data_IF_419513054431
#
_entry.id   IF_419513054431
#
_cell.length_a   1.000
_cell.length_b   1.000
_cell.length_c   1.000
_cell.angle_alpha   90.00
_cell.angle_beta   90.00
_cell.angle_gamma   90.00
#
_symmetry.space_group_name_H-M   'P 1'
#
loop_
_entity.id
_entity.type
_entity.pdbx_description
1 polymer ?
#
# COMPACT_ATOMS: atom_id res chain seq x y z
N UNK A 1 5.39 13.99 -21.10
CA UNK A 1 4.10 13.72 -21.43
C UNK A 1 3.66 12.20 -20.79
N UNK A 2 4.22 11.54 -20.74
CA UNK A 2 4.54 9.78 -20.27
C UNK A 2 4.07 10.28 -18.68
N UNK A 3 4.91 10.63 -18.00
CA UNK A 3 4.25 10.66 -16.61
C UNK A 3 2.70 11.45 -16.19
N UNK A 4 2.30 12.14 -16.33
CA UNK A 4 0.92 13.07 -16.02
C UNK A 4 -0.11 11.80 -16.53
N UNK A 5 0.27 10.85 -18.15
CA UNK A 5 -0.85 9.90 -18.49
C UNK A 5 -0.55 8.56 -17.02
N UNK A 6 0.68 8.54 -16.75
CA UNK A 6 0.54 7.44 -15.80
C UNK A 6 -0.35 7.73 -14.49
N UNK A 7 0.29 9.20 -14.09
CA UNK A 7 -0.66 9.74 -12.97
C UNK A 7 -2.85 9.37 -13.30
N UNK A 8 -2.44 9.57 -13.72
CA UNK A 8 -4.22 9.99 -14.90
C UNK A 8 -4.62 8.28 -14.64
N UNK A 9 -3.94 7.24 -14.92
CA UNK A 9 -4.06 5.95 -14.56
C UNK A 9 -4.34 5.69 -13.47
N UNK A 10 -3.40 5.55 -12.58
CA UNK A 10 -2.86 5.58 -10.94
C UNK A 10 -4.29 6.25 -10.51
N UNK A 11 -4.80 7.57 -10.58
CA UNK A 11 -5.62 8.22 -10.19
C UNK A 11 -7.03 7.12 -10.73
N UNK A 12 -7.01 6.87 -12.13
CA UNK A 12 -8.13 6.25 -12.27
C UNK A 12 -8.36 4.93 -11.24
N UNK A 13 -7.38 4.03 -11.02
CA UNK A 13 -7.35 3.26 -10.33
C UNK A 13 -7.78 3.13 -8.93
N UNK A 14 -7.25 4.37 -8.09
CA UNK A 14 -7.58 4.83 -6.60
C UNK A 14 -9.25 5.18 -6.70
N UNK A 15 -9.71 5.75 -7.87
CA UNK A 15 -10.96 6.23 -7.30
C UNK A 15 -12.13 4.67 -7.70
N UNK A 16 -11.40 3.86 -8.75
CA UNK A 16 -12.09 2.71 -8.78
C UNK A 16 -12.19 1.40 -7.46
N UNK A 17 -10.92 1.67 -6.69
CA UNK A 17 -10.65 1.19 -5.32
C UNK A 17 -11.89 1.86 -4.50
N UNK A 18 -11.88 3.10 -4.35
CA UNK A 18 -12.85 4.04 -3.34
C UNK A 18 -14.37 3.66 -3.85
N UNK A 19 -14.78 3.61 -5.36
CA UNK A 19 -15.85 2.57 -5.35
C UNK A 19 -15.94 1.36 -5.05
N UNK A 20 -15.59 0.98 -5.45
CA UNK A 20 -15.44 -0.56 -4.97
C UNK A 20 -15.31 -0.71 -3.35
N UNK A 21 -15.06 -0.42 -2.43
CA UNK A 21 -14.76 -0.05 -1.04
C UNK A 21 -16.40 -0.03 -0.95
N UNK A 22 -16.77 1.41 -1.36
CA UNK A 22 -18.23 2.12 -1.07
C UNK A 22 -18.99 1.38 -1.32
N UNK A 23 -19.36 0.82 -2.18
CA UNK A 23 -20.22 0.22 -2.53
C UNK A 23 -20.11 -1.14 -2.16
N UNK A 24 -19.46 -1.58 -1.59
CA UNK A 24 -19.23 -3.19 -1.17
C UNK A 24 -19.50 -2.82 0.40
N UNK A 25 -19.20 -1.38 1.68
CA UNK A 25 -19.26 -1.55 2.67
C UNK A 25 -21.01 -1.10 2.49
N UNK A 26 -21.79 -0.32 2.06
CA UNK A 26 -22.86 0.18 1.88
C UNK A 26 -23.91 -0.71 1.32
N UNK A 27 -23.41 -1.74 1.13
CA UNK A 27 -24.27 -2.68 0.26
C UNK A 27 -24.88 -2.40 -0.98
N UNK A 28 -24.58 -1.84 -1.61
CA UNK A 28 -24.96 -1.10 -3.08
C UNK A 28 -24.96 -1.77 -4.19
N UNK A 29 -24.34 -3.26 -4.37
CA UNK A 29 -24.20 -3.87 -5.13
C UNK A 29 -24.84 -5.12 -5.21
N UNK A 30 -26.22 -5.42 -4.22
CA UNK A 30 -26.44 -6.45 -4.71
C UNK A 30 -27.70 -6.88 -5.76
N UNK A 31 -28.07 -5.36 -6.96
CA UNK A 31 -28.71 -5.75 -7.96
C UNK A 31 -28.09 -5.19 -9.13
N UNK A 32 -28.07 -5.57 -10.30
CA UNK A 32 -27.69 -4.81 -11.61
C UNK A 32 -27.99 -3.76 -11.66
N UNK A 33 -27.42 -2.61 -11.73
CA UNK A 33 -28.04 -1.66 -12.24
C UNK A 33 -28.42 -1.19 -13.32
N UNK A 34 -29.42 -0.54 -13.41
CA UNK A 34 -30.31 -0.45 -14.65
C UNK A 34 -29.28 0.59 -16.05
N UNK A 35 -29.04 0.27 -17.23
CA UNK A 35 -28.84 0.64 -18.00
C UNK A 35 -27.46 1.08 -17.67
N UNK A 36 -26.49 0.24 -16.64
CA UNK A 36 -25.48 0.14 -16.40
C UNK A 36 -24.83 1.73 -15.45
N UNK A 37 -25.76 2.30 -14.56
CA UNK A 37 -25.54 3.87 -14.32
C UNK A 37 -25.15 3.35 -13.09
N UNK A 38 -24.39 4.36 -12.50
CA UNK A 38 -24.24 4.00 -10.62
C UNK A 38 -24.90 5.24 -10.21
N UNK A 39 -24.51 5.60 -9.39
CA UNK A 39 -25.24 7.04 -8.42
C UNK A 39 -25.24 6.84 -6.70
N UNK A 40 -24.23 8.21 -6.13
CA UNK A 40 -24.28 8.17 -5.12
C UNK A 40 -24.85 9.19 -4.48
N UNK A 41 -25.77 9.50 -3.64
CA UNK A 41 -26.50 10.46 -3.15
C UNK A 41 -25.62 11.34 -2.06
N UNK A 42 -25.00 12.56 -2.07
CA UNK A 42 -23.61 13.33 -0.93
C UNK A 42 -24.65 14.42 -0.13
N UNK A 43 -25.78 14.90 -0.86
CA UNK A 43 -26.97 15.39 0.40
C UNK A 43 -27.85 15.72 -0.65
N UNK A 44 -29.11 16.18 -0.21
CA UNK A 44 -30.00 16.60 -0.89
C UNK A 44 -29.99 17.32 -2.02
N UNK A 45 -28.36 17.92 -2.45
CA UNK A 45 -28.46 18.41 -4.37
C UNK A 45 -28.26 18.57 -4.87
N UNK A 46 -26.69 16.97 -4.31
CA UNK A 46 -25.05 16.67 -4.56
C UNK A 46 -25.72 15.34 -4.97
N UNK A 47 -25.42 14.74 -6.17
CA UNK A 47 -25.00 13.28 -6.27
C UNK A 47 -23.76 13.26 -7.38
N UNK A 48 -23.09 11.88 -7.26
CA UNK A 48 -22.14 11.81 -7.72
C UNK A 48 -22.43 10.32 -8.42
N UNK A 49 -22.08 10.18 -9.82
CA UNK A 49 -22.56 9.65 -10.86
C UNK A 49 -21.90 9.48 -11.80
N UNK A 50 -21.95 7.79 -12.43
CA UNK A 50 -20.93 7.90 -13.86
C UNK A 50 -21.66 5.81 -14.52
N UNK A 51 -21.05 5.27 -15.14
CA UNK A 51 -21.39 3.92 -15.80
C UNK A 51 -20.90 3.30 -15.23
N UNK A 52 -20.62 1.86 -14.43
CA UNK A 52 -20.14 0.74 -14.72
C UNK A 52 -19.61 0.40 -16.33
N UNK A 53 -18.04 -0.05 -16.01
CA UNK A 53 -17.61 -0.94 -17.64
C UNK A 53 -18.13 -2.65 -17.89
N UNK A 54 -18.01 -2.58 -15.86
CA UNK A 54 -17.84 -4.16 -15.65
C UNK A 54 -18.79 -4.25 -14.14
N UNK A 55 -20.02 -4.35 -14.19
CA UNK A 55 -20.92 -4.88 -12.66
C UNK A 55 -20.58 -6.30 -12.23
N UNK A 56 -20.33 -6.30 -11.36
CA UNK A 56 -20.00 -7.77 -10.71
C UNK A 56 -20.64 -8.17 -9.46
N UNK A 57 -20.82 -8.80 -9.56
CA UNK A 57 -21.91 -9.71 -7.84
C UNK A 57 -21.18 -9.59 -6.58
N UNK A 58 -20.14 -9.62 -7.10
CA UNK A 58 -19.28 -9.65 -5.94
C UNK A 58 -18.08 -8.41 -5.45
N UNK A 59 -18.77 -7.49 -6.03
CA UNK A 59 -18.57 -6.23 -5.99
C UNK A 59 -17.11 -5.73 -6.64
N UNK A 60 -16.42 -6.59 -6.79
CA UNK A 60 -14.88 -6.56 -8.22
C UNK A 60 -15.64 -5.48 -9.51
N UNK A 61 -16.33 -4.11 -9.51
CA UNK A 61 -16.68 -3.81 -10.36
C UNK A 61 -15.54 -2.87 -11.40
N UNK A 62 -15.68 -2.67 -12.22
CA UNK A 62 -14.64 -1.73 -13.39
C UNK A 62 -15.85 -0.65 -13.96
N UNK A 63 -15.57 0.50 -14.16
CA UNK A 63 -16.15 1.63 -14.11
C UNK A 63 -15.50 2.63 -15.42
N UNK A 64 -16.59 3.31 -16.28
CA UNK A 64 -16.19 4.20 -17.14
C UNK A 64 -15.51 5.02 -16.80
N UNK A 65 -13.98 5.94 -17.44
CA UNK A 65 -13.50 6.69 -16.54
C UNK A 65 -14.20 8.33 -16.50
N UNK A 66 -15.12 8.33 -16.88
CA UNK A 66 -16.15 9.47 -16.66
C UNK A 66 -16.98 9.44 -15.49
N UNK A 67 -16.32 10.41 -14.54
CA UNK A 67 -17.29 10.83 -13.40
C UNK A 67 -17.99 12.15 -12.94
N UNK A 68 -19.17 12.34 -12.86
CA UNK A 68 -19.89 13.47 -12.72
C UNK A 68 -20.51 13.23 -11.46
N UNK A 69 -20.68 14.93 -11.45
CA UNK A 69 -21.08 15.48 -10.39
C UNK A 69 -22.44 16.54 -10.43
N UNK A 70 -23.75 16.07 -10.08
CA UNK A 70 -24.67 17.44 -10.52
C UNK A 70 -24.88 17.62 -8.90
N UNK A 71 -25.17 19.34 -9.26
CA UNK A 71 -26.05 19.70 -8.10
C UNK A 71 -26.74 20.76 -7.67
N UNK A 72 -27.77 19.68 -8.60
CA UNK A 72 -29.28 20.21 -8.98
C UNK A 72 -29.70 21.16 -10.09
N UNK A 73 -28.57 22.13 -10.63
CA UNK A 73 -28.70 22.81 -11.47
C UNK A 73 -27.73 22.59 -12.98
N UNK A 74 -26.89 21.40 -12.75
CA UNK A 74 -25.54 21.78 -13.44
C UNK A 74 -25.05 20.40 -13.43
N UNK A 75 -24.49 19.54 -14.40
CA UNK A 75 -23.77 18.37 -14.82
C UNK A 75 -22.21 18.49 -15.15
N UNK A 76 -21.32 18.05 -14.03
CA UNK A 76 -20.30 18.61 -14.40
C UNK A 76 -19.27 17.83 -14.38
N UNK A 77 -18.42 17.20 -15.18
CA UNK A 77 -17.18 16.11 -15.24
C UNK A 77 -16.26 16.50 -14.06
N UNK A 78 -15.90 15.50 -13.57
CA UNK A 78 -14.94 15.71 -12.18
C UNK A 78 -13.61 15.05 -12.24
N UNK A 79 -13.16 15.73 -11.62
CA UNK A 79 -11.69 14.91 -11.23
C UNK A 79 -11.74 13.78 -10.12
N UNK A 80 -10.81 12.59 -10.23
CA UNK A 80 -10.75 11.78 -9.47
C UNK A 80 -10.73 11.91 -7.79
N UNK A 81 -9.51 12.80 -7.97
CA UNK A 81 -9.39 13.78 -6.39
C UNK A 81 -10.49 14.10 -5.73
N UNK A 82 -11.32 15.01 -6.40
CA UNK A 82 -12.48 15.54 -5.98
C UNK A 82 -13.26 14.54 -5.82
N UNK A 83 -13.76 13.62 -6.43
CA UNK A 83 -14.88 12.58 -6.25
C UNK A 83 -14.62 11.65 -5.44
N UNK A 84 -13.49 11.28 -5.01
CA UNK A 84 -12.70 10.33 -3.59
C UNK A 84 -13.35 11.63 -2.83
N UNK A 85 -12.80 12.69 -2.76
CA UNK A 85 -12.87 13.86 -1.34
C UNK A 85 -14.38 14.34 -1.09
N UNK A 86 -14.87 14.00 -2.32
CA UNK A 86 -16.73 14.27 -1.90
C UNK A 86 -17.18 12.79 -1.07
N UNK A 87 -17.13 11.68 -1.55
CA UNK A 87 -17.27 10.57 -0.73
C UNK A 87 -16.47 10.20 0.69
N UNK A 88 -15.53 10.71 0.61
CA UNK A 88 -14.82 11.00 2.04
C UNK A 88 -16.06 11.95 3.28
N UNK A 89 -15.83 13.40 2.49
CA UNK A 89 -16.96 14.01 3.26
C UNK A 89 -18.17 13.52 3.37
N UNK A 90 -19.09 12.61 2.51
CA UNK A 90 -20.42 12.38 2.56
C UNK A 90 -20.18 11.35 3.80
N UNK A 91 -19.15 9.94 3.95
CA UNK A 91 -19.08 9.31 5.06
C UNK A 91 -18.61 9.94 6.24
N UNK A 92 -17.99 11.41 6.14
CA UNK A 92 -18.35 11.94 7.19
C UNK A 92 -18.93 12.67 8.19
N UNK A 93 -20.17 12.67 7.57
CA UNK A 93 -21.11 14.21 7.67
C UNK A 93 -21.78 13.56 9.11
N UNK A 94 -21.63 12.04 9.43
CA UNK A 94 -22.39 12.02 10.81
C UNK A 94 -21.69 11.89 12.10
N UNK A 95 -20.23 12.25 11.72
CA UNK A 95 -19.60 12.26 12.75
C UNK A 95 -19.84 13.54 13.52
N UNK A 96 -19.18 13.36 15.48
CA UNK A 96 -19.85 14.58 16.41
C UNK A 96 -18.73 14.92 16.73
N UNK A 97 -17.12 15.06 15.52
CA UNK A 97 -16.34 15.60 15.78
C UNK A 97 -15.42 16.14 14.46
N UNK A 98 -15.82 17.41 14.09
CA UNK A 98 -16.00 17.32 12.81
C UNK A 98 -14.57 18.34 12.54
N UNK A 99 -13.65 18.77 13.92
CA UNK A 99 -12.57 19.22 14.05
C UNK A 99 -11.30 17.59 13.20
N UNK A 100 -11.48 16.89 14.13
CA UNK A 100 -10.51 15.37 14.09
C UNK A 100 -10.77 15.01 13.01
N UNK A 101 -12.09 15.32 12.39
CA UNK A 101 -12.56 14.36 10.92
C UNK A 101 -11.94 15.10 9.99
N UNK A 102 -11.95 16.52 9.93
CA UNK A 102 -11.41 17.34 9.04
C UNK A 102 -9.97 16.85 8.70
N UNK A 103 -8.86 16.83 9.93
CA UNK A 103 -7.62 16.52 10.27
C UNK A 103 -7.26 14.72 9.64
N UNK A 104 -8.30 13.99 9.82
CA UNK A 104 -8.11 12.60 9.52
C UNK A 104 -8.37 12.68 7.91
N UNK A 105 -9.18 13.00 7.37
CA UNK A 105 -9.51 13.23 6.47
C UNK A 105 -8.47 14.05 5.09
N UNK A 106 -7.83 15.06 5.85
CA UNK A 106 -6.66 15.60 4.97
C UNK A 106 -5.29 14.66 5.13
N UNK A 107 -5.28 13.51 6.13
CA UNK A 107 -4.43 12.76 6.17
C UNK A 107 -4.29 11.35 5.04
N UNK A 108 -5.91 11.09 5.30
CA UNK A 108 -6.28 9.85 4.21
C UNK A 108 -5.95 10.75 2.51
N UNK A 109 -6.53 11.51 2.43
CA UNK A 109 -6.25 12.42 1.08
C UNK A 109 -4.84 12.66 0.34
N UNK A 110 -3.62 12.76 1.44
CA UNK A 110 -2.47 12.74 1.70
C UNK A 110 -1.99 11.28 1.11
N UNK A 111 -2.49 10.67 1.94
CA UNK A 111 -2.51 8.75 1.81
C UNK A 111 -2.43 8.54 0.78
N UNK A 112 -3.40 8.88 -0.02
CA UNK A 112 -4.26 8.54 -1.90
C UNK A 112 -3.73 9.15 -2.58
N UNK A 113 -3.38 10.35 -2.19
CA UNK A 113 -1.61 10.98 -2.85
C UNK A 113 -0.80 10.36 -3.35
N UNK A 114 -0.14 9.86 -1.71
CA UNK A 114 1.18 9.43 -1.72
C UNK A 114 1.09 7.90 -2.75
N UNK A 115 -0.12 7.04 -2.79
CA UNK A 115 -0.87 5.87 -3.51
C UNK A 115 -0.78 6.05 -4.88
N UNK A 116 -1.44 7.02 -4.88
CA UNK A 116 -1.21 7.53 -6.74
C UNK A 116 -0.10 7.60 -7.27
N UNK A 117 0.82 8.24 -6.54
CA UNK A 117 1.72 8.65 -6.91
C UNK A 117 2.82 7.67 -7.21
N UNK A 118 2.72 6.81 -6.29
CA UNK A 118 3.42 5.49 -5.69
C UNK A 118 3.39 4.13 -7.19
N UNK A 119 1.55 4.06 -7.55
CA UNK A 119 1.38 3.28 -8.44
C UNK A 119 1.67 4.33 -9.77
N UNK A 120 2.29 5.65 -10.12
CA UNK A 120 2.50 5.70 -11.07
C UNK A 120 3.98 5.12 -11.65
N UNK A 121 4.72 5.50 -10.09
CA UNK A 121 5.92 5.56 -10.55
C UNK A 121 6.51 3.72 -10.76
N UNK A 122 5.56 3.06 -9.86
CA UNK A 122 5.69 1.24 -10.22
C UNK A 122 5.29 1.10 -11.64
N UNK A 123 4.19 1.55 -12.31
CA UNK A 123 3.67 1.19 -13.73
C UNK A 123 4.72 2.24 -14.62
N UNK A 124 5.61 2.51 -14.12
CA UNK A 124 6.51 2.73 -15.01
C UNK A 124 8.13 2.19 -15.58
N UNK A 125 8.03 1.14 -14.31
CA UNK A 125 9.07 0.12 -14.21
C UNK A 125 8.36 -1.13 -14.61
N UNK A 126 7.34 -1.86 -15.31
CA UNK A 126 5.86 -1.73 -15.48
C UNK A 126 6.80 -3.55 -16.68
N UNK A 127 8.21 -3.33 -16.54
CA UNK A 127 8.96 -4.43 -17.42
C UNK A 127 9.23 -5.81 -17.13
N UNK A 128 8.41 -6.63 -17.34
CA UNK A 128 8.40 -7.69 -16.61
C UNK A 128 9.56 -8.94 -17.47
N UNK A 129 10.74 -9.09 -17.01
CA UNK A 129 11.38 -10.41 -17.94
C UNK A 129 11.05 -11.30 -17.05
N UNK A 130 10.72 -12.25 -18.14
CA UNK A 130 10.10 -13.51 -18.04
C UNK A 130 11.70 -14.78 -18.31
N UNK A 131 12.30 -14.01 -17.74
CA UNK A 131 13.73 -15.40 -18.00
C UNK A 131 13.69 -15.31 -16.17
N UNK A 132 12.88 -14.46 -15.02
CA UNK A 132 13.14 -14.73 -13.68
C UNK A 132 11.75 -15.29 -13.24
N UNK A 133 12.09 -15.92 -12.21
CA UNK A 133 11.18 -17.38 -11.37
C UNK A 133 9.61 -16.43 -11.17
N UNK A 134 9.13 -17.20 -12.05
CA UNK A 134 7.27 -16.71 -11.97
C UNK A 134 6.68 -16.45 -10.99
N UNK A 135 7.27 -17.41 -9.72
CA UNK A 135 6.70 -17.10 -8.12
C UNK A 135 7.53 -15.86 -7.71
N UNK A 136 8.80 -14.98 -8.02
CA UNK A 136 9.15 -13.78 -7.95
C UNK A 136 8.14 -12.91 -8.44
N UNK A 137 8.30 -13.09 -10.08
CA UNK A 137 7.33 -12.43 -10.86
C UNK A 137 5.96 -11.72 -10.94
N UNK A 138 4.91 -12.92 -9.74
CA UNK A 138 4.27 -12.72 -9.51
C UNK A 138 3.52 -11.75 -7.89
N UNK A 139 4.99 -12.22 -7.30
CA UNK A 139 4.94 -11.40 -6.01
C UNK A 139 5.38 -10.00 -6.45
N UNK A 140 6.38 -9.28 -7.59
CA UNK A 140 6.02 -8.09 -7.90
C UNK A 140 5.43 -7.26 -8.80
N UNK A 141 4.44 -8.51 -9.29
CA UNK A 141 3.46 -7.89 -10.58
C UNK A 141 2.20 -6.82 -9.99
N UNK A 142 1.94 -6.95 -8.27
CA UNK A 142 1.03 -6.26 -7.30
C UNK A 142 1.06 -5.09 -8.01
N UNK A 143 0.82 -4.28 -9.16
CA UNK A 143 1.49 -2.63 -8.86
C UNK A 143 0.41 -1.48 -8.53
N UNK A 144 -1.00 -2.31 -8.61
CA UNK A 144 -2.49 -1.84 -8.01
C UNK A 144 -2.24 -1.93 -6.67
N UNK A 145 -2.14 -2.90 -5.94
CA UNK A 145 -2.22 -3.47 -4.79
C UNK A 145 -3.81 -3.44 -4.78
N UNK A 146 -4.10 -3.66 -2.99
CA UNK A 146 -5.44 -4.24 -2.64
C UNK A 146 -6.75 -3.67 -3.61
N UNK A 147 -7.55 -4.25 -4.28
CA UNK A 147 -8.44 -3.47 -4.59
C UNK A 147 -9.62 -3.20 -4.03
N UNK A 148 -10.13 -3.33 -2.72
CA UNK A 148 -10.36 -2.75 -1.74
C UNK A 148 -10.31 -2.02 -0.68
N UNK A 149 -9.19 -1.37 -1.11
CA UNK A 149 -8.56 -0.66 -0.12
C UNK A 149 -7.95 0.88 -0.38
N UNK A 150 -8.33 1.85 0.19
CA UNK A 150 -8.23 3.31 -0.29
C UNK A 150 -7.00 4.22 -0.57
N UNK A 151 -5.58 3.32 -0.15
CA UNK A 151 -4.79 3.59 -0.03
C UNK A 151 -3.45 1.95 -0.16
N UNK A 152 -3.93 1.83 -1.11
CA UNK A 152 -3.03 -0.20 -1.59
C UNK A 152 -1.75 0.65 -1.53
N UNK A 153 -0.97 1.07 -2.41
CA UNK A 153 0.56 1.64 -2.45
C UNK A 153 0.87 3.07 -1.71
N UNK A 154 0.05 3.32 -0.75
CA UNK A 154 0.97 4.33 -0.06
C UNK A 154 1.90 3.95 1.19
N UNK A 155 2.92 4.22 1.18
CA UNK A 155 4.62 4.19 2.03
C UNK A 155 4.95 5.26 2.23
N UNK A 156 4.25 5.88 3.52
CA UNK A 156 4.57 7.09 4.00
C UNK A 156 5.90 6.85 5.02
N UNK A 157 6.59 7.54 4.72
CA UNK A 157 7.79 7.09 5.41
C UNK A 157 9.14 7.10 4.43
N UNK A 158 8.67 6.66 3.14
CA UNK A 158 9.91 5.79 2.11
C UNK A 158 10.18 7.13 1.24
N UNK A 159 11.23 7.52 0.88
CA UNK A 159 11.71 8.27 -0.43
C UNK A 159 11.18 7.57 -1.61
N UNK A 160 11.32 8.28 -2.52
CA UNK A 160 11.54 7.84 -3.87
C UNK A 160 12.49 6.78 -4.30
N UNK A 161 13.76 7.30 -3.96
CA UNK A 161 14.75 6.44 -3.60
C UNK A 161 15.23 5.07 -2.70
N UNK A 162 14.11 5.09 -1.74
CA UNK A 162 14.09 3.95 -1.02
C UNK A 162 12.63 2.85 -1.67
N UNK A 163 11.98 2.97 -2.51
CA UNK A 163 10.93 2.70 -3.21
C UNK A 163 11.80 1.60 -4.42
N UNK A 164 12.70 2.76 -5.21
CA UNK A 164 13.45 1.98 -5.68
C UNK A 164 14.57 1.19 -5.72
N UNK A 165 14.90 0.59 -4.33
CA UNK A 165 15.74 -0.18 -3.50
C UNK A 165 14.89 -1.11 -2.72
N UNK A 166 13.92 -0.64 -2.39
CA UNK A 166 12.39 -1.95 -1.74
C UNK A 166 11.29 -1.99 -1.98
N UNK A 167 11.21 -1.58 -3.10
CA UNK A 167 9.77 -1.87 -3.38
C UNK A 167 9.65 -3.15 -4.35
N UNK A 168 8.70 -4.16 -3.94
CA UNK A 168 8.87 -4.96 -4.95
C UNK A 168 8.16 -4.77 -6.43
N UNK A 169 7.16 -4.25 -6.47
CA UNK A 169 6.80 -3.60 -7.96
C UNK A 169 8.22 -2.71 -8.76
N UNK A 170 9.33 -2.46 -7.97
CA UNK A 170 10.90 -2.25 -8.97
C UNK A 170 11.69 -3.05 -9.06
N UNK A 171 11.20 -3.99 -8.75
CA UNK A 171 11.91 -5.52 -9.40
C UNK A 171 13.44 -5.52 -9.06
N UNK A 172 13.13 -5.26 -7.76
CA UNK A 172 14.35 -5.29 -6.79
C UNK A 172 14.82 -6.05 -6.19
N UNK A 173 15.73 -6.42 -5.75
CA UNK A 173 16.70 -6.87 -4.89
C UNK A 173 17.92 -6.54 -4.34
N UNK A 174 18.31 -6.99 -2.78
CA UNK A 174 18.91 -6.14 -2.03
C UNK A 174 19.64 -7.49 -0.90
N UNK A 175 20.90 -7.19 -0.59
CA UNK A 175 21.23 -8.07 0.77
C UNK A 175 20.63 -7.64 1.86
N UNK A 176 20.19 -8.60 2.70
CA UNK A 176 19.90 -8.60 4.01
C UNK A 176 21.25 -7.69 5.03
N UNK A 177 20.87 -7.15 5.79
CA UNK A 177 21.93 -6.56 6.89
C UNK A 177 22.01 -7.48 8.24
N UNK A 178 22.57 -8.28 8.91
CA UNK A 178 22.92 -9.20 9.74
C UNK A 178 23.67 -8.27 11.09
N UNK A 179 22.93 -8.68 11.91
CA UNK A 179 23.42 -8.36 13.33
C UNK A 179 23.87 -9.54 14.54
N UNK A 180 25.44 -9.58 14.84
CA UNK A 180 24.93 -10.75 16.31
C UNK A 180 24.52 -9.89 16.97
N UNK A 181 23.25 -10.46 18.23
CA UNK A 181 22.81 -9.55 19.23
C UNK A 181 22.77 -10.98 19.78
N UNK A 182 23.37 -10.59 21.55
CA UNK A 182 23.13 -11.07 22.84
C UNK A 182 21.96 -11.86 22.98
N UNK A 183 21.67 -12.91 23.22
CA UNK A 183 20.59 -13.39 23.82
C UNK A 183 20.00 -13.03 24.82
N UNK A 184 20.51 -12.13 25.83
CA UNK A 184 19.27 -11.35 26.77
C UNK A 184 18.49 -10.46 26.43
N UNK A 185 19.27 -10.06 25.25
CA UNK A 185 18.08 -8.92 24.25
C UNK A 185 17.41 -9.40 23.29
N UNK A 186 17.43 -10.52 23.02
CA UNK A 186 17.22 -11.13 21.80
C UNK A 186 15.91 -12.97 22.56
N UNK A 187 14.75 -12.23 21.71
CA UNK A 187 13.31 -13.14 22.18
C UNK A 187 13.48 -14.43 20.97
N UNK A 188 13.61 -15.27 21.15
CA UNK A 188 13.69 -16.15 19.92
C UNK A 188 12.46 -17.40 20.46
N UNK A 189 11.64 -17.86 19.19
CA UNK A 189 10.18 -18.95 19.11
C UNK A 189 10.78 -19.60 17.91
N UNK A 190 10.89 -20.61 18.20
CA UNK A 190 11.12 -21.96 17.13
C UNK A 190 10.18 -22.88 16.86
N UNK A 191 9.48 -23.81 15.79
CA UNK A 191 8.81 -24.81 16.08
C UNK A 191 9.83 -25.62 16.49
N UNK A 192 9.24 -26.83 17.15
CA UNK A 192 10.66 -27.46 17.93
C UNK A 192 11.02 -28.76 17.26
N UNK A 193 12.55 -28.61 17.07
CA UNK A 193 12.99 -29.41 16.32
C UNK A 193 13.91 -28.45 15.21
N UNK A 194 13.31 -27.22 14.99
CA UNK A 194 13.89 -26.91 13.75
C UNK A 194 15.39 -25.56 14.31
N UNK A 195 15.25 -25.47 15.40
CA UNK A 195 16.04 -24.12 15.70
C UNK A 195 17.61 -24.29 14.98
N UNK A 196 18.14 -25.63 14.75
CA UNK A 196 19.49 -25.79 15.03
C UNK A 196 19.49 -25.65 12.81
N UNK A 197 18.19 -25.72 11.88
CA UNK A 197 18.24 -25.78 11.02
C UNK A 197 18.11 -24.21 10.64
N UNK A 198 17.02 -23.67 11.15
CA UNK A 198 16.95 -21.97 10.98
C UNK A 198 18.47 -21.78 11.13
N UNK A 199 18.96 -21.62 12.16
CA UNK A 199 20.31 -21.19 12.19
C UNK A 199 21.45 -21.28 11.41
N UNK A 200 21.08 -23.09 10.80
CA UNK A 200 22.32 -23.18 9.60
C UNK A 200 22.37 -22.22 8.68
N UNK A 201 20.44 -22.14 8.43
CA UNK A 201 20.69 -21.71 6.75
C UNK A 201 20.92 -19.89 6.91
N UNK A 202 20.50 -19.68 8.34
CA UNK A 202 20.52 -18.11 8.52
C UNK A 202 22.50 -17.84 8.07
N UNK A 203 22.95 -18.60 8.69
CA UNK A 203 24.62 -18.56 8.53
C UNK A 203 24.84 -18.59 6.72
N UNK A 204 24.19 -19.58 6.20
CA UNK A 204 24.56 -19.66 5.03
C UNK A 204 24.23 -18.60 4.00
N UNK A 205 22.79 -18.21 4.31
CA UNK A 205 22.38 -16.75 3.67
C UNK A 205 23.34 -15.57 3.93
N UNK A 206 23.98 -15.69 5.38
CA UNK A 206 24.84 -14.32 5.96
C UNK A 206 26.38 -14.75 4.75
N UNK A 207 26.43 -15.60 4.53
CA UNK A 207 27.94 -15.94 4.42
C UNK A 207 28.79 -16.19 5.61
N UNK A 208 28.07 -16.17 6.10
CA UNK A 208 29.38 -16.47 8.00
C UNK A 208 29.27 -17.55 8.39
N UNK A 209 30.95 -18.16 8.80
CA UNK A 209 30.64 -19.23 9.57
C UNK A 209 30.29 -18.78 11.20
N UNK A 210 29.65 -19.85 11.98
CA UNK A 210 29.32 -19.85 13.13
C UNK A 210 30.64 -19.81 13.64
N UNK A 211 31.45 -19.67 13.78
CA UNK A 211 32.96 -19.56 14.80
C UNK A 211 32.84 -18.09 15.04
N UNK A 212 32.66 -17.35 13.57
CA UNK A 212 33.08 -16.20 13.67
C UNK A 212 31.67 -15.26 14.57
N UNK A 213 31.02 -15.87 15.14
CA UNK A 213 30.23 -15.49 15.99
C UNK A 213 30.24 -15.64 17.66
N UNK A 214 30.56 -14.50 17.97
CA UNK A 214 30.99 -14.53 19.72
C UNK A 214 29.67 -15.29 20.61
N UNK A 215 30.17 -16.22 21.10
CA UNK A 215 29.39 -16.99 22.45
C UNK A 215 28.55 -15.96 22.36
N UNK A 216 27.66 -16.89 23.10
CA UNK A 216 26.24 -16.17 23.62
C UNK A 216 25.45 -14.92 22.55
N UNK A 217 25.79 -14.71 21.53
CA UNK A 217 24.89 -13.81 20.48
C UNK A 217 24.56 -14.65 19.32
N UNK A 218 23.72 -14.33 18.92
CA UNK A 218 22.34 -15.34 17.48
C UNK A 218 22.55 -14.13 16.74
N UNK A 219 22.58 -14.85 15.38
CA UNK A 219 22.69 -14.29 14.27
C UNK A 219 21.17 -13.75 13.69
N UNK A 220 20.99 -12.23 13.68
CA UNK A 220 19.46 -11.44 13.57
C UNK A 220 19.51 -11.01 11.84
N UNK A 221 19.20 -11.85 11.15
CA UNK A 221 18.87 -10.90 10.04
C UNK A 221 17.60 -9.21 10.29
N UNK A 222 18.34 -8.53 9.43
CA UNK A 222 17.15 -7.44 9.25
C UNK A 222 17.70 -6.57 7.87
N UNK A 223 16.00 -5.93 7.48
CA UNK A 223 16.09 -5.50 6.69
C UNK A 223 16.88 -4.26 6.22
N UNK A 224 17.30 -3.66 4.99
CA UNK A 224 18.84 -2.49 5.18
C UNK A 224 18.15 -1.24 5.45
N UNK A 225 16.73 -1.03 5.40
CA UNK A 225 16.52 0.07 5.40
C UNK A 225 15.76 0.57 7.53
N UNK A 226 15.49 -0.79 7.75
CA UNK A 226 15.42 -1.30 9.05
C UNK A 226 16.19 -0.63 10.08
N UNK A 227 17.35 -0.63 9.22
CA UNK A 227 18.93 -1.05 10.47
C UNK A 227 19.49 0.78 10.56
N UNK A 228 18.76 1.36 9.20
CA UNK A 228 18.94 2.67 9.27
C UNK A 228 17.93 3.51 10.52
N UNK A 229 16.80 2.95 10.53
CA UNK A 229 15.87 3.89 11.18
C UNK A 229 16.51 3.29 12.89
N UNK A 230 16.90 1.76 13.53
CA UNK A 230 17.22 1.06 14.12
C UNK A 230 18.54 1.79 14.97
N UNK A 231 19.81 2.47 14.09
CA UNK A 231 20.41 3.35 14.59
C UNK A 231 19.89 4.63 15.19
N UNK A 232 18.86 5.14 14.64
CA UNK A 232 18.31 6.02 15.39
C UNK A 232 17.65 6.03 16.71
N UNK A 233 17.08 4.88 16.97
CA UNK A 233 16.31 4.37 18.54
C UNK A 233 17.26 4.47 19.39
N UNK A 234 17.17 5.15 20.59
CA UNK A 234 17.66 5.22 21.90
C UNK A 234 18.34 3.80 22.52
N UNK A 235 17.05 3.02 22.39
CA UNK A 235 16.94 1.63 22.97
C UNK A 235 18.21 0.61 22.44
N UNK A 236 18.55 1.07 21.20
CA UNK A 236 19.49 0.50 20.23
C UNK A 236 21.22 0.81 20.18
N UNK A 237 20.91 2.06 20.88
CA UNK A 237 22.15 2.87 20.42
C UNK A 237 22.83 2.44 22.12
N UNK A 238 21.97 2.39 22.90
CA UNK A 238 22.05 1.37 24.24
C UNK A 238 22.55 0.13 24.57
N UNK A 239 22.13 -0.34 24.01
CA UNK A 239 22.91 -2.07 23.85
C UNK A 239 23.99 -1.74 22.71
N UNK A 240 24.11 -1.38 21.76
CA UNK A 240 25.24 -1.00 21.01
C UNK A 240 26.32 -0.74 21.69
N UNK A 241 25.78 0.28 22.58
CA UNK A 241 27.10 0.20 23.50
C UNK A 241 27.61 -0.26 24.43
N UNK A 242 26.65 -1.45 24.91
CA UNK A 242 26.82 -2.19 25.70
C UNK A 242 27.45 -2.91 25.27
N UNK A 243 27.39 -3.44 24.31
CA UNK A 243 27.85 -4.91 23.27
C UNK A 243 27.31 -5.75 22.95
N UNK A 244 25.69 -5.35 23.01
CA UNK A 244 24.41 -6.18 23.08
C UNK A 244 24.08 -6.40 21.86
#
# INVERSE_FOLDING_TARGET
MQNKELIQHAAYAAIERILNEYFREENLYQVPPQNHQWSIQLSELETLTGQFAYWSAMGHHMYHPEVWLIDGKSKKLTTYKEAIARILQHMAQSADNQTAVQQHMAQIMSDIDNSIHRTARYLQSNTIDYAEDRYIVSEQSLYLGHPFHPTPKSASGFSEADLEKYAPECHTSFQLHYLAVHQDVLLTRYVEGKEDQVEKVLYQLADIDISEIPKDFILLPIHPYQINVLRQHPQYMQYSEQGL
#
